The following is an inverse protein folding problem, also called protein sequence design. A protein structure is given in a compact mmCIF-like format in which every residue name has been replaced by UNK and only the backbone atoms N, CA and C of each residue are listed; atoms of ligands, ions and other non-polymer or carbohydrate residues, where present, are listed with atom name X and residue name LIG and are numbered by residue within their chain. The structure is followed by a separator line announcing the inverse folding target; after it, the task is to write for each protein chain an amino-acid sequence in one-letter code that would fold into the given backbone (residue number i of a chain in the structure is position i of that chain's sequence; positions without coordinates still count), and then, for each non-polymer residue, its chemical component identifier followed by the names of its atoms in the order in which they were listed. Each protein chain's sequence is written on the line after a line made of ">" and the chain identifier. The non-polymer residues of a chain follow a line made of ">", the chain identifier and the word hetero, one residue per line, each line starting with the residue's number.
data_IF_737337938449
#
_entry.id   IF_737337938449
#
_cell.length_a   1.000
_cell.length_b   1.000
_cell.length_c   1.000
_cell.angle_alpha   90.00
_cell.angle_beta   90.00
_cell.angle_gamma   90.00
#
_symmetry.space_group_name_H-M   'P 1'
#
loop_
_entity.id
_entity.type
_entity.pdbx_description
1 polymer ?
#
# COMPACT_ATOMS: atom_id res chain seq x y z
N UNK A 1 -3.39 8.71 -7.62
CA UNK A 1 -3.63 9.90 -7.45
C UNK A 1 -4.09 10.45 -5.72
N UNK A 2 -4.93 9.95 -5.11
CA UNK A 2 -5.02 10.51 -3.75
C UNK A 2 -3.89 10.48 -2.96
N UNK A 3 -2.68 9.35 -3.43
CA UNK A 3 -1.67 9.05 -2.34
C UNK A 3 -0.78 9.86 -2.88
N UNK A 4 -0.42 10.68 -4.00
CA UNK A 4 0.03 11.22 -4.76
C UNK A 4 1.36 10.41 -4.86
N UNK A 5 1.28 9.94 -5.18
CA UNK A 5 2.20 8.30 -6.08
C UNK A 5 2.15 8.44 -7.33
N UNK A 6 3.49 8.20 -7.87
CA UNK A 6 3.73 7.15 -9.18
C UNK A 6 2.56 6.26 -9.71
N UNK A 7 3.02 5.70 -10.64
CA UNK A 7 2.38 4.41 -11.22
C UNK A 7 2.67 3.46 -10.33
N UNK A 8 1.78 2.00 -9.81
CA UNK A 8 2.38 0.82 -9.55
C UNK A 8 3.91 0.79 -10.26
N UNK A 9 4.48 0.98 -9.49
CA UNK A 9 5.95 -0.66 -9.75
C UNK A 9 5.68 -1.93 -8.95
N UNK A 10 6.04 -3.12 -10.27
CA UNK A 10 5.86 -4.24 -9.59
C UNK A 10 7.60 -4.40 -8.83
N UNK A 11 7.53 -4.82 -7.67
CA UNK A 11 8.35 -5.45 -7.03
C UNK A 11 8.87 -6.97 -6.80
N UNK A 12 9.29 -7.41 -7.43
CA UNK A 12 9.47 -8.98 -7.98
C UNK A 12 10.59 -9.62 -7.00
N UNK A 13 10.19 -10.95 -6.22
CA UNK A 13 10.98 -11.58 -5.36
C UNK A 13 10.93 -12.90 -6.80
N UNK A 14 12.67 -13.93 -6.81
CA UNK A 14 12.33 -14.99 -7.37
C UNK A 14 12.41 -15.94 -6.28
N UNK A 15 12.09 -17.34 -6.92
CA UNK A 15 11.62 -18.20 -5.64
C UNK A 15 13.40 -18.72 -4.88
N UNK A 16 13.46 -19.63 -4.04
CA UNK A 16 14.77 -19.92 -3.72
C UNK A 16 14.78 -20.43 -2.42
N UNK A 17 15.68 -20.40 -1.76
CA UNK A 17 16.37 -20.78 0.01
C UNK A 17 16.71 -19.78 0.55
N UNK A 18 16.17 -20.20 1.47
CA UNK A 18 16.78 -18.81 2.56
C UNK A 18 17.84 -20.11 3.92
N UNK A 19 18.73 -19.58 3.58
CA UNK A 19 19.78 -20.33 4.77
C UNK A 19 20.05 -19.84 5.92
N UNK A 20 20.04 -20.35 7.45
CA UNK A 20 20.20 -19.98 8.31
C UNK A 20 20.28 -17.78 8.75
N UNK A 21 18.90 -17.05 8.08
CA UNK A 21 19.01 -15.82 8.26
C UNK A 21 19.04 -15.29 9.59
N UNK A 22 19.99 -14.72 9.83
CA UNK A 22 19.84 -14.22 11.13
C UNK A 22 18.53 -13.20 11.22
N UNK A 23 17.38 -13.65 12.12
CA UNK A 23 16.29 -12.51 12.75
C UNK A 23 16.43 -12.43 14.43
N UNK A 24 16.40 -10.84 15.18
CA UNK A 24 16.40 -10.70 15.92
C UNK A 24 14.38 -11.70 16.65
N UNK A 25 14.84 -11.85 17.21
CA UNK A 25 13.23 -11.91 18.18
C UNK A 25 12.85 -11.15 18.78
N UNK A 26 11.66 -10.85 18.82
CA UNK A 26 10.67 -10.05 19.88
C UNK A 26 9.80 -10.71 20.21
N UNK A 27 9.28 -10.85 21.37
CA UNK A 27 8.83 -11.89 21.80
C UNK A 27 7.31 -11.07 21.71
N UNK A 28 6.23 -11.83 21.61
CA UNK A 28 4.88 -11.51 21.38
C UNK A 28 4.66 -10.77 20.36
N UNK A 29 5.69 -10.38 19.34
CA UNK A 29 5.40 -9.70 18.37
C UNK A 29 6.15 -10.08 16.99
N UNK A 30 5.24 -9.83 15.86
CA UNK A 30 5.78 -10.66 14.43
C UNK A 30 6.84 -9.30 13.98
N UNK A 31 7.85 -10.51 13.20
CA UNK A 31 8.89 -10.18 13.02
C UNK A 31 9.26 -10.43 11.48
N UNK A 32 9.74 -9.39 10.47
CA UNK A 32 9.98 -10.05 9.29
C UNK A 32 10.96 -11.15 8.94
N UNK A 33 11.00 -12.52 8.17
CA UNK A 33 11.94 -13.10 7.93
C UNK A 33 12.73 -12.73 6.08
N UNK A 34 12.14 -11.49 6.07
CA UNK A 34 12.87 -10.52 4.94
C UNK A 34 12.24 -11.45 3.50
N UNK A 35 11.72 -12.73 3.23
CA UNK A 35 11.16 -13.09 2.21
C UNK A 35 9.71 -13.86 2.46
N UNK A 36 8.72 -13.41 1.37
CA UNK A 36 7.27 -14.30 1.37
C UNK A 36 7.25 -15.18 0.97
N UNK A 37 5.72 -15.47 0.72
CA UNK A 37 5.86 -17.06 0.48
C UNK A 37 6.10 -17.96 0.60
N UNK A 38 6.62 -18.13 2.02
CA UNK A 38 7.93 -19.25 2.66
C UNK A 38 6.51 -20.95 2.81
N UNK A 39 7.61 -21.72 2.99
CA UNK A 39 7.48 -22.33 2.84
C UNK A 39 8.72 -23.66 3.69
N UNK A 40 8.58 -24.63 4.74
CA UNK A 40 9.43 -25.52 5.02
C UNK A 40 10.57 -24.47 6.02
N UNK A 41 9.43 -24.00 6.57
CA UNK A 41 10.24 -23.10 7.53
C UNK A 41 10.85 -24.13 9.27
N UNK A 42 11.79 -23.55 9.47
CA UNK A 42 12.70 -24.15 10.04
C UNK A 42 13.40 -23.30 10.76
N UNK A 43 13.56 -22.84 12.13
CA UNK A 43 13.73 -22.07 13.18
C UNK A 43 14.66 -22.34 14.48
N UNK A 44 15.88 -21.96 14.36
CA UNK A 44 17.00 -22.14 15.30
C UNK A 44 17.67 -21.05 16.04
N UNK A 45 18.41 -21.39 17.33
CA UNK A 45 19.45 -20.92 18.08
C UNK A 45 20.39 -20.02 17.01
N UNK A 46 20.90 -18.71 17.07
CA UNK A 46 22.40 -18.40 16.70
C UNK A 46 23.26 -19.39 16.38
N UNK A 47 23.30 -20.71 17.08
CA UNK A 47 24.29 -21.81 17.31
C UNK A 47 23.87 -22.89 16.61
N UNK A 48 23.13 -22.95 15.64
CA UNK A 48 22.25 -23.80 14.95
C UNK A 48 21.96 -25.40 15.84
N UNK A 49 22.37 -25.07 17.33
CA UNK A 49 22.18 -26.21 18.38
C UNK A 49 20.79 -26.60 18.56
N UNK A 50 19.92 -25.77 19.23
CA UNK A 50 18.66 -26.02 18.89
C UNK A 50 17.55 -25.69 18.49
N UNK A 51 16.54 -26.72 18.01
CA UNK A 51 15.43 -26.05 16.88
C UNK A 51 14.52 -26.00 17.62
N UNK A 52 14.00 -24.89 17.31
CA UNK A 52 12.29 -24.26 17.66
C UNK A 52 11.10 -25.04 17.46
N UNK A 53 9.94 -25.30 17.94
CA UNK A 53 9.09 -25.96 17.29
C UNK A 53 7.31 -24.76 17.03
N UNK A 54 7.33 -25.11 15.97
CA UNK A 54 6.29 -24.27 15.45
C UNK A 54 5.03 -24.81 16.13
N UNK A 55 4.03 -23.56 16.26
CA UNK A 55 3.34 -23.66 17.22
C UNK A 55 3.04 -23.63 18.64
N UNK A 56 4.39 -24.51 19.39
CA UNK A 56 5.14 -23.87 20.39
C UNK A 56 5.71 -23.17 21.00
N UNK A 57 6.89 -22.67 20.43
CA UNK A 57 7.80 -21.44 20.43
C UNK A 57 7.55 -20.23 19.05
N UNK A 58 7.11 -20.47 18.15
CA UNK A 58 6.79 -19.73 17.26
C UNK A 58 5.30 -20.09 16.45
N UNK A 59 5.19 -19.00 15.67
CA UNK A 59 4.35 -18.93 14.55
C UNK A 59 4.53 -18.50 13.61
N UNK A 60 4.30 -18.97 12.00
CA UNK A 60 5.09 -18.50 10.81
C UNK A 60 3.73 -17.50 9.99
N UNK A 61 3.45 -16.79 9.63
CA UNK A 61 2.85 -16.14 8.23
C UNK A 61 3.69 -16.33 7.16
N UNK A 62 3.38 -17.52 6.55
CA UNK A 62 3.82 -18.18 5.18
C UNK A 62 3.96 -16.98 4.15
N UNK A 63 2.65 -16.64 3.94
CA UNK A 63 2.57 -15.42 3.41
C UNK A 63 3.02 -14.37 3.38
N UNK A 64 2.93 -13.67 4.32
CA UNK A 64 3.31 -12.35 4.42
C UNK A 64 5.07 -12.20 4.61
N UNK A 65 5.59 -13.52 5.06
CA UNK A 65 6.72 -13.40 5.71
C UNK A 65 7.29 -13.57 6.65
N UNK A 66 6.61 -13.54 7.82
CA UNK A 66 6.52 -13.17 9.13
C UNK A 66 6.56 -13.74 10.32
N UNK A 67 7.22 -13.84 11.40
CA UNK A 67 7.51 -15.25 12.23
C UNK A 67 7.09 -14.22 13.92
N UNK A 68 6.75 -14.60 14.55
CA UNK A 68 5.84 -14.57 15.60
C UNK A 68 6.16 -15.50 16.43
N UNK A 69 7.39 -15.05 17.50
CA UNK A 69 8.01 -15.85 18.76
C UNK A 69 6.89 -15.45 20.33
N UNK A 70 6.15 -16.63 20.29
CA UNK A 70 5.99 -16.82 21.89
C UNK A 70 6.38 -16.74 22.71
N UNK A 71 6.12 -15.93 23.93
CA UNK A 71 6.53 -15.56 25.19
C UNK A 71 6.28 -16.67 26.28
N UNK A 72 5.26 -17.50 25.53
CA UNK A 72 5.23 -18.58 26.57
C UNK A 72 6.71 -19.96 26.18
N UNK A 73 7.07 -19.64 25.13
CA UNK A 73 8.23 -20.54 24.46
C UNK A 73 9.52 -20.47 25.11
N UNK A 74 10.21 -20.90 24.31
CA UNK A 74 11.89 -20.90 24.81
C UNK A 74 12.75 -20.40 24.05
N UNK A 75 12.49 -19.94 22.80
CA UNK A 75 13.18 -18.15 22.75
C UNK A 75 13.09 -17.07 23.35
N UNK A 76 14.05 -16.78 24.17
CA UNK A 76 14.26 -15.57 24.42
C UNK A 76 14.43 -14.39 23.82
N UNK A 77 13.58 -13.35 24.39
CA UNK A 77 13.81 -11.60 23.68
C UNK A 77 14.92 -11.57 23.52
N UNK A 78 14.89 -10.82 22.24
CA UNK A 78 16.41 -9.95 21.69
C UNK A 78 17.00 -11.27 21.27
N UNK A 79 16.63 -12.97 21.12
CA UNK A 79 17.58 -13.56 21.08
C UNK A 79 17.86 -13.74 19.44
N UNK A 80 19.21 -14.04 18.97
CA UNK A 80 19.29 -14.13 17.16
C UNK A 80 18.99 -15.02 17.07
N UNK A 81 17.87 -15.36 16.09
CA UNK A 81 17.59 -16.75 15.16
C UNK A 81 18.03 -17.21 13.97
N UNK A 82 18.42 -18.37 13.82
CA UNK A 82 18.44 -18.41 12.40
C UNK A 82 17.31 -19.12 11.78
N UNK A 83 17.04 -18.48 10.94
CA UNK A 83 15.63 -18.84 10.14
C UNK A 83 16.13 -19.36 8.56
N UNK A 84 15.97 -20.72 8.33
CA UNK A 84 15.87 -21.81 7.03
C UNK A 84 14.68 -21.94 6.53
N UNK A 85 14.20 -21.44 5.15
CA UNK A 85 12.98 -21.86 4.55
C UNK A 85 13.15 -21.86 3.18
N UNK A 86 12.40 -22.71 2.58
CA UNK A 86 12.02 -22.22 1.09
C UNK A 86 11.16 -21.12 0.51
N UNK A 87 11.43 -20.07 -0.79
CA UNK A 87 10.51 -19.37 -0.47
C UNK A 87 10.08 -19.36 -1.91
N UNK A 88 9.01 -19.17 -2.32
CA UNK A 88 8.53 -18.85 -4.02
C UNK A 88 8.72 -17.59 -4.76
N UNK A 89 8.35 -17.31 -5.98
CA UNK A 89 8.47 -16.21 -6.49
C UNK A 89 7.30 -15.30 -6.67
N UNK A 90 7.32 -14.15 -6.18
CA UNK A 90 6.42 -13.63 -6.41
C UNK A 90 6.27 -12.12 -6.72
N UNK A 91 5.58 -11.30 -7.32
CA UNK A 91 5.20 -10.23 -7.98
C UNK A 91 4.13 -9.16 -7.08
N UNK A 92 4.48 -8.55 -6.79
CA UNK A 92 3.49 -7.48 -6.07
C UNK A 92 3.69 -6.11 -6.66
N UNK A 93 2.52 -5.59 -6.81
CA UNK A 93 1.59 -4.21 -6.99
C UNK A 93 2.36 -3.23 -6.00
N UNK A 94 3.68 -2.46 -5.85
CA UNK A 94 3.77 -1.28 -4.78
C UNK A 94 3.78 -0.34 -5.19
N UNK A 95 2.84 0.66 -4.66
CA UNK A 95 2.87 2.69 -4.75
C UNK A 95 3.29 3.01 -3.88
N UNK A 96 4.46 3.65 -4.02
CA UNK A 96 4.98 4.99 -3.54
C UNK A 96 4.20 6.15 -3.36
N UNK A 97 3.74 6.30 -2.34
CA UNK A 97 3.01 7.49 -1.60
C UNK A 97 3.67 9.10 -1.49
N UNK A 98 3.55 9.65 -1.74
CA UNK A 98 3.92 11.20 -1.37
C UNK A 98 5.12 11.36 -2.40
N UNK A 99 5.25 10.73 -3.77
CA UNK A 99 6.35 10.86 -4.44
C UNK A 99 5.99 12.03 -5.47
N UNK A 100 4.85 12.50 -5.69
CA UNK A 100 4.72 13.90 -6.37
C UNK A 100 3.87 14.76 -5.55
N UNK A 101 4.34 16.33 -5.54
CA UNK A 101 3.16 16.78 -4.83
C UNK A 101 1.96 17.50 -5.25
N UNK A 102 1.91 17.63 -6.53
CA UNK A 102 0.73 18.00 -6.99
C UNK A 102 0.50 17.57 -8.72
N UNK A 103 -0.80 17.24 -8.55
CA UNK A 103 -0.94 16.71 -9.99
C UNK A 103 -1.96 17.57 -11.08
N UNK A 104 -1.14 18.09 -11.82
CA UNK A 104 -2.04 19.05 -12.56
C UNK A 104 -2.79 18.84 -14.33
N UNK A 105 -3.89 19.18 -14.32
CA UNK A 105 -4.29 18.78 -15.71
C UNK A 105 -5.82 20.05 -15.57
N UNK A 106 -6.59 18.72 -16.97
CA UNK A 106 -7.58 19.08 -17.22
C UNK A 106 -9.00 18.69 -16.39
N UNK A 107 -9.82 19.62 -15.69
CA UNK A 107 -10.92 19.30 -15.38
C UNK A 107 -12.19 19.44 -16.37
N UNK A 108 -12.76 18.12 -16.40
CA UNK A 108 -13.89 18.22 -17.40
C UNK A 108 -15.48 17.41 -16.66
N UNK A 109 -15.90 18.86 -16.47
CA UNK A 109 -17.24 18.14 -15.88
C UNK A 109 -18.71 18.55 -16.92
N UNK A 110 -19.27 17.20 -17.46
CA UNK A 110 -20.10 17.15 -18.08
C UNK A 110 -21.74 17.34 -17.30
N UNK A 111 -22.37 18.24 -17.57
CA UNK A 111 -24.11 17.85 -17.12
C UNK A 111 -24.65 17.35 -17.78
N UNK A 112 -25.35 16.64 -17.29
CA UNK A 112 -26.30 15.80 -17.66
C UNK A 112 -27.78 15.70 -16.65
N UNK A 113 -28.47 16.79 -16.54
CA UNK A 113 -29.45 16.64 -15.46
C UNK A 113 -30.55 16.17 -15.77
N UNK A 114 -31.55 15.32 -15.29
CA UNK A 114 -32.72 15.00 -15.53
C UNK A 114 -33.84 15.86 -16.11
N UNK A 115 -33.89 17.14 -15.60
CA UNK A 115 -34.64 18.31 -16.07
C UNK A 115 -33.03 20.00 -15.95
N UNK A 116 -33.33 20.59 -17.15
CA UNK A 116 -33.03 21.80 -16.84
C UNK A 116 -32.20 22.15 -17.98
N UNK A 117 -31.00 23.15 -17.30
CA UNK A 117 -30.23 23.83 -18.31
C UNK A 117 -29.07 22.62 -18.30
N UNK A 118 -28.68 21.86 -19.21
CA UNK A 118 -27.07 21.16 -19.64
C UNK A 118 -25.83 22.51 -19.59
N UNK A 119 -25.16 22.13 -18.23
CA UNK A 119 -24.00 22.73 -18.18
C UNK A 119 -22.59 22.32 -18.27
N UNK A 120 -21.74 22.55 -18.55
CA UNK A 120 -20.75 21.66 -19.27
C UNK A 120 -19.57 22.85 -18.02
N UNK A 121 -18.82 22.19 -17.67
CA UNK A 121 -17.71 23.28 -16.71
C UNK A 121 -15.80 22.74 -17.11
N UNK A 122 -15.50 23.58 -17.96
CA UNK A 122 -13.96 22.89 -18.49
C UNK A 122 -12.91 24.02 -17.79
N UNK A 123 -11.52 23.31 -17.21
CA UNK A 123 -10.39 24.48 -17.25
C UNK A 123 -9.18 23.31 -16.72
N UNK A 124 -8.50 24.15 -16.50
CA UNK A 124 -6.83 23.76 -16.61
C UNK A 124 -6.18 23.89 -14.69
N UNK A 125 -5.97 22.94 -13.86
CA UNK A 125 -6.11 23.31 -12.59
C UNK A 125 -4.85 22.42 -11.64
N UNK A 126 -4.71 22.28 -10.69
CA UNK A 126 -4.28 21.64 -9.65
C UNK A 126 -5.11 20.89 -9.04
N UNK A 127 -5.06 19.20 -9.08
CA UNK A 127 -5.93 18.66 -7.77
C UNK A 127 -4.90 18.09 -6.94
N UNK A 128 -5.32 17.87 -5.58
CA UNK A 128 -4.58 17.92 -4.44
C UNK A 128 -5.30 16.93 -3.70
N UNK A 129 -4.95 16.04 -2.72
CA UNK A 129 -5.70 14.94 -2.10
C UNK A 129 -6.30 16.28 -0.59
N UNK A 130 -7.38 15.61 0.03
CA UNK A 130 -7.76 16.72 1.02
C UNK A 130 -8.77 15.90 2.16
N UNK A 131 -7.99 16.32 3.83
CA UNK A 131 -8.41 15.63 4.29
C UNK A 131 -7.82 13.91 4.67
N UNK A 132 -8.05 12.95 5.54
CA UNK A 132 -8.00 11.97 6.05
C UNK A 132 -7.91 10.73 4.97
N UNK A 133 -7.32 9.85 5.15
CA UNK A 133 -7.54 8.21 4.10
C UNK A 133 -7.90 7.37 5.62
N UNK A 134 -9.69 7.36 5.95
CA UNK A 134 -9.67 6.49 6.88
C UNK A 134 -9.70 5.42 6.17
N UNK A 135 -8.87 4.20 6.58
CA UNK A 135 -8.76 2.74 6.35
C UNK A 135 -9.55 1.95 7.15
N UNK A 136 -9.95 2.69 8.15
CA UNK A 136 -10.87 1.59 8.53
C UNK A 136 -11.99 2.71 9.25
N UNK A 137 -12.94 2.01 9.34
CA UNK A 137 -14.48 2.66 9.88
C UNK A 137 -15.83 1.90 9.50
N UNK A 138 -16.92 2.74 9.94
CA UNK A 138 -18.17 2.06 10.00
C UNK A 138 -18.87 2.58 8.17
N UNK A 139 -18.01 3.63 7.92
CA UNK A 139 -19.08 3.84 6.82
C UNK A 139 -17.94 3.98 5.30
N UNK A 140 -18.34 4.24 3.91
CA UNK A 140 -17.63 3.87 3.27
C UNK A 140 -16.69 5.06 2.96
N UNK A 141 -15.69 4.78 2.03
CA UNK A 141 -14.71 5.78 2.78
C UNK A 141 -14.59 6.55 1.50
N UNK A 142 -14.91 7.94 1.51
CA UNK A 142 -14.39 8.84 1.14
C UNK A 142 -13.57 9.81 0.27
N UNK A 143 -13.01 9.85 -0.60
CA UNK A 143 -11.72 10.57 -0.88
C UNK A 143 -11.92 12.06 -1.52
N UNK A 144 -11.44 12.70 -0.12
CA UNK A 144 -11.86 14.33 -0.24
C UNK A 144 -10.35 14.97 -1.23
N UNK A 145 -11.14 15.74 -2.50
CA UNK A 145 -10.02 16.26 -3.10
C UNK A 145 -10.29 17.73 -3.47
N UNK A 146 -9.20 18.30 -3.28
CA UNK A 146 -9.59 19.89 -3.93
C UNK A 146 -8.89 19.86 -5.46
N UNK A 147 -9.83 20.78 -5.66
CA UNK A 147 -8.88 21.36 -7.30
C UNK A 147 -9.14 22.63 -7.37
N UNK A 148 -7.85 23.49 -7.86
CA UNK A 148 -7.50 24.52 -7.75
C UNK A 148 -7.58 24.92 -9.38
N UNK A 149 -8.04 26.11 -9.73
CA UNK A 149 -8.00 26.56 -11.19
C UNK A 149 -6.84 27.68 -11.34
N UNK A 150 -6.25 26.82 -12.50
CA UNK A 150 -4.89 27.68 -12.75
C UNK A 150 -5.18 28.00 -14.22
N UNK A 151 -4.43 29.48 -14.27
CA UNK A 151 -4.43 29.96 -15.91
C UNK A 151 -3.97 29.21 -16.53
N UNK A 152 -4.64 29.20 -18.31
CA UNK A 152 -3.67 28.62 -19.23
C UNK A 152 -3.89 29.42 -20.12
N UNK A 153 -3.24 29.00 -21.44
CA UNK A 153 -3.85 29.65 -22.55
C UNK A 153 -4.73 29.13 -23.76
N UNK A 154 -4.94 28.14 -23.05
CA UNK A 154 -6.18 27.14 -24.19
C UNK A 154 -7.58 27.79 -23.20
N UNK A 155 -7.59 28.71 -22.30
CA UNK A 155 -8.86 29.34 -21.84
C UNK A 155 -8.60 30.76 -21.45
N UNK A 156 -9.72 31.97 -21.52
CA UNK A 156 -9.91 33.01 -21.63
C UNK A 156 -9.93 33.49 -20.01
N UNK A 157 -10.30 32.72 -19.48
CA UNK A 157 -10.53 33.05 -17.74
C UNK A 157 -9.70 31.71 -17.19
N UNK A 158 -10.02 31.57 -15.69
CA UNK A 158 -9.66 30.29 -15.00
C UNK A 158 -10.52 28.97 -15.54
N UNK A 159 -11.92 29.41 -16.07
CA UNK A 159 -12.57 28.36 -16.51
C UNK A 159 -13.83 28.60 -16.86
N UNK A 160 -14.06 27.92 -18.12
CA UNK A 160 -15.11 28.26 -19.20
C UNK A 160 -16.75 27.21 -18.76
N UNK A 161 -17.51 28.02 -18.91
CA UNK A 161 -18.61 27.27 -18.37
C UNK A 161 -19.55 27.37 -19.93
N UNK A 162 -19.82 26.14 -20.10
CA UNK A 162 -20.84 25.87 -21.65
C UNK A 162 -22.11 25.48 -21.71
N UNK A 163 -23.14 26.31 -21.92
CA UNK A 163 -24.57 25.97 -22.06
C UNK A 163 -24.72 24.78 -23.47
N UNK A 164 -25.10 23.60 -23.40
CA UNK A 164 -25.16 22.49 -24.15
C UNK A 164 -27.08 22.59 -24.21
N UNK A 165 -27.62 23.38 -23.88
CA UNK A 165 -29.28 23.09 -24.30
C UNK A 165 -29.68 22.93 -22.67
N UNK A 166 -31.00 22.57 -23.24
CA UNK A 166 -32.18 22.18 -22.27
C UNK A 166 -32.90 20.58 -21.86
N UNK A 167 -32.61 20.36 -21.26
CA UNK A 167 -33.58 18.58 -20.91
C UNK A 167 -34.92 19.41 -20.61
N UNK A 168 -35.41 18.92 -20.82
CA UNK A 168 -37.43 19.16 -20.49
C UNK A 168 -38.01 17.83 -19.78
#
# INVERSE_FOLDING_TARGET
>A
MFLMGAAATTTSQASGTLTAASVTALLDRWVSVGKRELSSVVVKDATDTTTYTEGTDYEVDSKAGMLYCKGTGAIVDLATLHVSATYDAIDVAAVSAATTTTITGKLLMLGNPITGVIMDVEGYGSLMPDGDLPLIGDKWIDLGFTFEFLKHADYDGLFEMRNRGVVV
#
